data_IF_933946639197
#
_entry.id   IF_933946639197
#
_cell.length_a   1.000
_cell.length_b   1.000
_cell.length_c   1.000
_cell.angle_alpha   90.00
_cell.angle_beta   90.00
_cell.angle_gamma   90.00
#
_symmetry.space_group_name_H-M   'P 1'
#
loop_
_entity.id
_entity.type
_entity.pdbx_description
1 polymer ?
#
# COMPACT_ATOMS: atom_id res chain seq x y z
N UNK A 1 -4.40 -18.19 -18.31
CA UNK A 1 -4.78 -18.58 -17.54
C UNK A 1 -4.29 -18.39 -15.94
N UNK A 2 -4.86 -18.17 -15.22
CA UNK A 2 -4.43 -17.81 -13.83
C UNK A 2 -3.58 -18.47 -13.35
N UNK A 3 -2.63 -18.54 -12.81
CA UNK A 3 -2.03 -19.75 -11.82
C UNK A 3 -2.48 -19.77 -10.51
N UNK A 4 -3.21 -20.99 -10.18
CA UNK A 4 -3.45 -20.97 -8.61
C UNK A 4 -2.69 -21.90 -8.71
N UNK A 5 -2.43 -21.90 -6.68
CA UNK A 5 -2.12 -22.77 -5.98
C UNK A 5 -2.81 -22.80 -4.93
N UNK A 6 -3.27 -24.13 -4.21
CA UNK A 6 -3.89 -24.49 -3.66
C UNK A 6 -3.69 -25.33 -2.73
N UNK A 7 -3.50 -24.83 -0.93
CA UNK A 7 -3.17 -26.11 0.24
C UNK A 7 -3.02 -25.74 1.33
N UNK A 8 -2.37 -26.36 2.42
CA UNK A 8 -2.11 -25.79 3.71
C UNK A 8 -1.08 -24.93 3.47
N UNK A 9 -1.31 -24.10 4.65
CA UNK A 9 -0.23 -22.73 5.08
C UNK A 9 0.74 -23.17 6.64
N UNK A 10 1.44 -22.24 6.50
CA UNK A 10 2.14 -21.73 7.80
C UNK A 10 2.36 -20.61 8.02
N UNK A 11 2.41 -20.02 9.62
CA UNK A 11 3.12 -18.15 9.39
C UNK A 11 4.57 -18.40 9.64
N UNK A 12 5.19 -17.24 9.04
CA UNK A 12 6.48 -17.19 9.34
C UNK A 12 6.67 -15.86 9.38
N UNK A 13 7.94 -15.08 9.57
CA UNK A 13 8.66 -14.34 9.47
C UNK A 13 8.88 -13.51 10.54
N UNK A 14 9.71 -12.13 10.63
CA UNK A 14 9.53 -11.20 12.01
C UNK A 14 9.93 -11.68 13.27
N UNK A 15 10.00 -10.43 14.10
CA UNK A 15 10.97 -10.79 15.09
C UNK A 15 10.77 -12.02 15.81
N UNK A 16 9.63 -12.37 15.96
CA UNK A 16 9.49 -12.90 16.92
C UNK A 16 9.68 -14.58 16.68
N UNK A 17 9.91 -14.94 14.76
CA UNK A 17 9.66 -16.15 14.69
C UNK A 17 10.57 -17.52 14.18
N UNK A 18 10.42 -18.09 15.44
CA UNK A 18 10.98 -19.25 15.87
C UNK A 18 11.77 -20.72 15.03
N UNK A 19 11.11 -20.35 13.21
CA UNK A 19 11.24 -21.04 12.57
C UNK A 19 12.96 -20.61 11.65
N UNK A 20 13.15 -19.97 11.69
CA UNK A 20 13.96 -18.83 11.36
C UNK A 20 15.35 -18.57 12.30
N UNK A 21 16.22 -19.03 11.93
CA UNK A 21 17.76 -18.16 13.00
C UNK A 21 17.65 -17.21 12.79
N UNK A 22 18.00 -16.52 14.00
CA UNK A 22 18.38 -14.83 14.06
C UNK A 22 19.45 -14.13 12.89
N UNK A 23 19.81 -15.24 12.12
CA UNK A 23 20.89 -14.72 10.83
C UNK A 23 20.64 -15.06 9.63
N UNK A 24 19.30 -15.82 9.63
CA UNK A 24 18.86 -16.11 8.31
C UNK A 24 18.43 -15.08 7.45
N UNK A 25 18.78 -15.02 6.00
CA UNK A 25 18.78 -14.01 5.28
C UNK A 25 17.37 -15.11 4.47
N UNK A 26 16.73 -13.83 3.99
CA UNK A 26 15.65 -14.52 2.95
C UNK A 26 16.67 -14.54 1.47
N UNK A 27 15.81 -15.67 0.63
CA UNK A 27 16.29 -15.85 -0.77
C UNK A 27 15.98 -15.00 -1.76
N UNK A 28 15.05 -14.13 -1.45
CA UNK A 28 14.59 -13.12 -2.56
C UNK A 28 14.79 -11.71 -1.97
N UNK A 29 15.28 -11.28 -0.50
CA UNK A 29 16.39 -10.64 -0.06
C UNK A 29 17.06 -10.79 1.01
N UNK A 30 18.08 -10.89 0.07
CA UNK A 30 19.43 -10.68 1.18
C UNK A 30 19.83 -9.50 1.73
N UNK A 31 19.96 -9.36 3.20
CA UNK A 31 21.10 -8.29 3.62
C UNK A 31 21.88 -7.12 2.98
N UNK A 32 22.76 -8.28 2.04
CA UNK A 32 23.56 -6.88 1.17
C UNK A 32 22.77 -6.61 -0.25
N UNK A 33 21.66 -7.13 -0.47
CA UNK A 33 20.96 -6.94 -1.38
C UNK A 33 19.61 -5.30 -0.72
N UNK A 34 19.32 -5.60 0.47
CA UNK A 34 18.46 -4.73 1.13
C UNK A 34 18.38 -3.51 0.31
N UNK A 35 19.26 -3.09 0.63
CA UNK A 35 19.19 -1.25 0.68
C UNK A 35 19.06 -1.29 -1.07
N UNK A 36 19.39 -1.67 -2.01
CA UNK A 36 19.12 -1.30 -3.37
C UNK A 36 17.67 -2.04 -3.73
N UNK A 37 16.94 -2.89 -2.91
CA UNK A 37 15.86 -3.49 -2.78
C UNK A 37 14.97 -2.97 -2.31
N UNK A 38 14.96 -2.04 -1.45
CA UNK A 38 14.17 -0.57 -0.05
C UNK A 38 13.48 -0.51 -1.07
N UNK A 39 13.51 0.07 -2.45
CA UNK A 39 12.23 0.76 -2.57
C UNK A 39 10.99 -0.06 -3.00
N UNK A 40 11.27 -1.25 -3.48
CA UNK A 40 10.39 -1.98 -3.89
C UNK A 40 9.86 -3.18 -2.67
N UNK A 41 10.70 -3.43 -1.72
CA UNK A 41 10.29 -4.88 -0.61
C UNK A 41 10.59 -3.90 0.77
N UNK A 42 11.44 -2.37 0.87
CA UNK A 42 11.10 -1.93 2.34
C UNK A 42 10.11 -2.15 3.04
N UNK A 43 8.53 -1.50 2.49
CA UNK A 43 7.80 -1.64 3.29
C UNK A 43 7.25 -2.91 3.74
N UNK A 44 7.38 -3.81 3.63
CA UNK A 44 7.62 -4.97 4.48
C UNK A 44 8.44 -5.03 5.38
N UNK A 45 9.52 -4.61 5.94
CA UNK A 45 10.75 -4.63 6.08
C UNK A 45 10.45 -3.39 7.86
N UNK A 46 10.87 -3.98 8.81
CA UNK A 46 10.72 -3.47 9.68
C UNK A 46 11.88 -1.84 9.40
N UNK A 47 11.88 -0.69 9.91
CA UNK A 47 12.20 0.43 10.07
C UNK A 47 13.72 0.09 10.04
N UNK A 48 14.22 -0.49 12.01
CA UNK A 48 15.32 -1.00 12.30
C UNK A 48 15.10 -2.31 12.43
N UNK A 49 16.64 -3.34 12.15
CA UNK A 49 16.61 -4.78 12.35
C UNK A 49 16.39 -4.48 14.18
N UNK A 50 15.87 -6.17 14.20
CA UNK A 50 15.78 -6.43 15.71
C UNK A 50 16.82 -6.37 16.29
N UNK A 51 16.93 -5.71 17.91
CA UNK A 51 18.36 -6.46 18.77
C UNK A 51 18.26 -8.01 18.63
N UNK A 52 19.63 -8.35 18.46
CA UNK A 52 20.39 -9.45 18.70
C UNK A 52 19.84 -10.55 17.23
N UNK A 53 19.53 -9.86 16.14
CA UNK A 53 18.86 -10.51 14.99
C UNK A 53 19.90 -9.34 13.94
N UNK A 54 20.71 -10.22 13.20
CA UNK A 54 20.93 -9.74 11.63
C UNK A 54 20.30 -10.60 10.26
N UNK A 55 19.81 -11.11 10.40
CA UNK A 55 19.15 -11.72 9.20
C UNK A 55 18.13 -11.26 8.27
N UNK A 56 17.64 -11.02 7.07
CA UNK A 56 16.15 -10.09 6.79
C UNK A 56 14.91 -10.84 6.91
N UNK A 57 15.01 -12.02 7.35
CA UNK A 57 13.56 -12.64 8.08
C UNK A 57 13.11 -12.53 9.18
N UNK A 58 14.19 -12.13 10.05
CA UNK A 58 13.79 -11.45 11.17
C UNK A 58 13.55 -10.09 11.15
N UNK A 59 13.75 -8.93 10.18
CA UNK A 59 13.18 -7.59 9.95
C UNK A 59 11.73 -7.61 9.24
N UNK A 60 11.61 -8.73 8.95
CA UNK A 60 10.08 -8.63 8.51
C UNK A 60 8.94 -8.02 8.93
N UNK A 61 8.26 -7.29 8.87
CA UNK A 61 7.45 -6.59 9.25
C UNK A 61 6.07 -7.44 9.90
N UNK A 62 6.11 -7.64 10.68
CA UNK A 62 4.74 -9.34 11.30
C UNK A 62 3.05 -8.47 10.52
N UNK A 63 3.24 -7.28 10.39
CA UNK A 63 2.26 -6.60 10.53
C UNK A 63 1.73 -6.82 8.94
N UNK A 64 2.63 -6.36 8.14
CA UNK A 64 2.73 -6.23 6.60
C UNK A 64 2.51 -7.66 6.29
N UNK A 65 1.43 -7.78 4.64
CA UNK A 65 1.36 -9.10 4.16
C UNK A 65 2.32 -9.35 3.02
N UNK A 66 2.90 -10.39 3.69
CA UNK A 66 4.14 -10.96 2.31
C UNK A 66 3.70 -12.64 2.71
N UNK A 67 4.27 -13.52 1.49
CA UNK A 67 4.14 -14.80 1.69
C UNK A 67 5.31 -15.27 0.99
N UNK A 68 5.78 -16.56 1.60
CA UNK A 68 6.64 -17.61 1.05
C UNK A 68 5.88 -18.26 0.15
N UNK A 69 6.17 -18.88 -0.97
CA UNK A 69 5.36 -20.01 -1.18
C UNK A 69 6.05 -21.23 -2.46
N UNK A 70 5.23 -22.43 -2.04
CA UNK A 70 5.74 -23.36 -3.55
C UNK A 70 6.07 -22.91 -5.19
N UNK A 71 6.27 -21.89 -5.44
CA UNK A 71 6.28 -21.21 -6.03
C UNK A 71 6.53 -22.60 -7.52
N UNK A 72 6.43 -22.15 -8.56
CA UNK A 72 6.64 -23.35 -9.97
C UNK A 72 7.72 -22.57 -10.68
N UNK A 73 9.31 -22.85 -10.29
CA UNK A 73 10.76 -21.98 -10.45
C UNK A 73 10.67 -22.39 -11.73
N UNK A 74 10.44 -22.86 -13.03
CA UNK A 74 10.25 -22.72 -13.91
C UNK A 74 9.74 -21.64 -15.34
N UNK A 75 8.29 -21.20 -14.09
CA UNK A 75 7.20 -19.93 -14.81
C UNK A 75 7.85 -18.85 -13.36
N UNK A 76 7.98 -19.01 -12.68
CA UNK A 76 7.88 -17.79 -12.12
C UNK A 76 9.55 -17.16 -11.05
N UNK A 77 10.36 -16.76 -11.92
CA UNK A 77 12.00 -16.46 -11.38
C UNK A 77 11.70 -15.42 -10.25
N UNK A 78 12.05 -15.39 -9.61
CA UNK A 78 12.68 -14.52 -8.44
C UNK A 78 12.47 -13.25 -8.92
N UNK A 79 13.68 -12.28 -10.02
CA UNK A 79 12.71 -11.17 -10.61
C UNK A 79 11.76 -10.86 -10.90
N UNK A 80 11.13 -11.86 -11.23
CA UNK A 80 9.22 -11.23 -11.59
C UNK A 80 8.27 -11.70 -10.31
N UNK A 81 8.48 -12.44 -9.03
CA UNK A 81 8.16 -12.42 -8.23
C UNK A 81 8.42 -11.78 -6.83
N UNK A 82 9.71 -10.81 -7.15
CA UNK A 82 10.10 -9.83 -6.40
C UNK A 82 9.48 -8.69 -6.79
N UNK A 83 8.96 -8.13 -7.91
CA UNK A 83 8.02 -7.32 -8.52
C UNK A 83 6.74 -7.30 -8.39
N UNK A 84 6.46 -8.14 -8.27
CA UNK A 84 4.86 -8.45 -8.33
C UNK A 84 4.12 -8.70 -7.03
N UNK A 85 2.84 -8.30 -7.02
CA UNK A 85 1.75 -8.96 -5.76
C UNK A 85 1.19 -10.22 -6.21
N UNK A 86 0.65 -11.21 -4.96
CA UNK A 86 -0.46 -12.27 -5.32
C UNK A 86 -1.62 -11.94 -4.88
N UNK A 87 -2.45 -12.94 -5.07
CA UNK A 87 -3.55 -12.78 -4.54
C UNK A 87 -3.85 -13.93 -3.56
N UNK A 88 -3.83 -13.70 -2.09
CA UNK A 88 -4.09 -14.97 -1.26
C UNK A 88 -5.43 -14.77 -0.45
N UNK A 89 -6.24 -15.77 -0.48
CA UNK A 89 -7.67 -16.12 -0.34
C UNK A 89 -7.78 -17.36 0.51
N UNK A 90 -8.43 -16.53 1.42
CA UNK A 90 -9.38 -18.33 2.40
C UNK A 90 -10.67 -18.71 1.33
N UNK A 91 -10.45 -19.86 0.79
CA UNK A 91 -11.59 -20.40 0.00
C UNK A 91 -13.03 -20.43 0.92
N UNK A 92 -13.11 -20.93 1.90
CA UNK A 92 -13.98 -20.59 3.04
C UNK A 92 -14.62 -19.68 2.92
N UNK A 93 -14.79 -18.23 3.48
CA UNK A 93 -15.11 -17.64 3.79
C UNK A 93 -14.71 -16.31 2.76
N UNK A 94 -14.07 -16.44 1.52
CA UNK A 94 -13.77 -15.93 0.32
C UNK A 94 -13.23 -14.23 0.65
N UNK A 95 -12.94 -14.31 2.09
CA UNK A 95 -11.56 -13.11 2.34
C UNK A 95 -10.32 -13.25 0.92
N UNK A 96 -9.65 -12.28 1.01
CA UNK A 96 -8.42 -12.19 0.50
C UNK A 96 -7.67 -11.01 0.31
N UNK A 97 -6.63 -11.15 0.58
CA UNK A 97 -5.36 -9.60 0.47
C UNK A 97 -4.20 -10.39 -0.51
N UNK A 98 -3.87 -9.37 -0.96
CA UNK A 98 -2.70 -9.02 -1.90
C UNK A 98 -1.21 -9.15 -1.17
N UNK A 99 -0.47 -9.64 -1.60
CA UNK A 99 0.85 -10.34 -0.78
C UNK A 99 2.05 -10.19 -1.52
N UNK A 100 3.15 -9.85 -0.87
CA UNK A 100 4.16 -9.98 -1.65
C UNK A 100 5.47 -11.14 -1.41
N UNK A 101 5.25 -11.77 -2.76
CA UNK A 101 6.60 -12.66 -2.14
C UNK A 101 7.69 -12.62 -2.07
N UNK A 102 8.25 -13.04 -1.10
CA UNK A 102 9.69 -12.69 -0.13
C UNK A 102 10.44 -13.25 0.06
N UNK A 103 9.76 -15.04 0.00
CA UNK A 103 11.01 -16.35 -0.30
C UNK A 103 10.18 -17.56 -0.86
N UNK A 104 11.00 -18.46 -0.92
CA UNK A 104 11.08 -19.68 -1.74
C UNK A 104 9.88 -20.73 -0.15
N UNK A 105 9.43 -21.79 -1.05
CA UNK A 105 8.09 -21.98 -0.12
C UNK A 105 8.62 -22.99 1.27
N UNK A 106 7.25 -23.56 1.78
CA UNK A 106 7.62 -24.06 3.18
C UNK A 106 8.29 -25.59 2.51
N UNK A 107 9.33 -26.15 3.72
CA UNK A 107 10.20 -27.31 3.76
C UNK A 107 9.15 -28.17 2.90
N UNK A 108 9.77 -29.23 1.85
CA UNK A 108 8.95 -30.42 1.10
C UNK A 108 8.00 -31.19 2.14
N UNK A 109 8.99 -31.89 2.99
CA UNK A 109 8.05 -32.72 4.02
C UNK A 109 7.19 -32.04 4.90
N UNK A 110 6.88 -30.61 5.08
CA UNK A 110 5.56 -30.52 5.49
C UNK A 110 4.28 -30.41 4.98
N UNK A 111 4.42 -30.87 3.66
CA UNK A 111 2.79 -30.96 3.38
C UNK A 111 2.35 -29.56 2.83
N UNK A 112 2.64 -28.15 3.01
CA UNK A 112 2.39 -27.14 2.78
C UNK A 112 3.21 -26.61 1.97
N UNK A 113 2.16 -25.46 1.29
CA UNK A 113 2.10 -24.91 -0.08
C UNK A 113 2.77 -23.33 0.15
N UNK A 114 2.23 -22.66 1.20
CA UNK A 114 2.43 -21.33 1.79
C UNK A 114 3.36 -21.18 3.38
N UNK A 115 3.30 -20.21 3.26
CA UNK A 115 4.00 -19.80 4.52
C UNK A 115 3.25 -17.91 4.50
N UNK A 116 2.20 -18.01 5.47
CA UNK A 116 2.02 -16.20 5.60
C UNK A 116 2.87 -15.97 6.48
N UNK A 117 2.67 -13.91 6.03
CA UNK A 117 2.91 -13.05 7.22
C UNK A 117 2.07 -13.46 8.46
N UNK A 118 2.05 -13.40 10.13
CA UNK A 118 1.20 -12.97 10.75
C UNK A 118 -0.07 -12.31 10.60
N UNK A 119 0.64 -10.98 9.90
CA UNK A 119 -0.48 -9.83 9.50
C UNK A 119 -1.81 -10.47 8.60
N UNK A 120 -1.09 -11.16 7.55
CA UNK A 120 -1.67 -11.70 6.89
C UNK A 120 -2.39 -13.06 6.91
N UNK A 121 -2.18 -13.95 8.00
CA UNK A 121 -3.34 -14.89 8.17
C UNK A 121 -4.04 -14.18 9.19
N UNK A 122 -3.85 -13.79 10.04
CA UNK A 122 -4.83 -12.63 11.26
C UNK A 122 -5.77 -11.76 10.18
N UNK A 123 -5.69 -11.29 9.38
CA UNK A 123 -5.99 -10.71 8.20
C UNK A 123 -7.60 -11.93 7.73
N UNK A 124 -6.91 -12.47 6.89
CA UNK A 124 -7.55 -13.59 6.43
C UNK A 124 -8.78 -14.47 7.45
N UNK A 125 -8.01 -14.60 8.70
CA UNK A 125 -8.62 -15.31 9.55
C UNK A 125 -8.40 -16.94 10.10
N UNK A 126 -7.15 -17.55 9.11
CA UNK A 126 -6.92 -18.58 8.92
C UNK A 126 -5.35 -18.59 10.25
N UNK A 127 -5.45 -20.51 10.01
CA UNK A 127 -4.65 -20.85 11.27
C UNK A 127 -3.73 -21.91 10.29
N UNK A 128 -2.50 -22.16 11.02
CA UNK A 128 -1.93 -23.16 10.80
C UNK A 128 -2.58 -24.07 10.09
N UNK A 129 -2.14 -25.00 8.90
CA UNK A 129 -2.60 -25.85 8.19
C UNK A 129 -4.02 -25.90 8.27
N UNK A 130 -4.87 -24.36 7.83
CA UNK A 130 -5.88 -24.52 6.95
C UNK A 130 -5.40 -24.20 5.69
N UNK A 131 -6.26 -24.35 4.79
CA UNK A 131 -6.21 -24.21 3.30
C UNK A 131 -6.05 -23.11 2.72
N UNK A 132 -5.13 -22.10 1.97
CA UNK A 132 -5.50 -21.07 1.06
C UNK A 132 -5.09 -21.38 -0.12
N UNK A 133 -6.11 -20.18 -1.27
CA UNK A 133 -5.83 -20.16 -2.52
C UNK A 133 -5.30 -19.16 -3.05
N UNK A 134 -3.33 -19.23 -3.25
CA UNK A 134 -2.61 -18.75 -4.08
C UNK A 134 -2.94 -18.09 -5.96
N UNK A 135 -3.21 -16.95 -6.27
CA UNK A 135 -3.55 -16.52 -7.80
C UNK A 135 -2.40 -15.48 -7.63
N UNK A 136 -1.98 -16.55 -8.41
CA UNK A 136 -0.35 -15.68 -8.96
C UNK A 136 -0.85 -15.09 -10.62
N UNK A 137 -1.20 -13.50 -10.77
CA UNK A 137 -1.81 -12.82 -11.67
C UNK A 137 -1.37 -12.89 -12.83
N UNK A 138 -2.42 -13.70 -14.45
CA UNK A 138 -1.74 -13.85 -15.18
C UNK A 138 -1.03 -12.49 -15.92
N UNK A 139 -0.68 -12.68 -16.79
CA UNK A 139 0.22 -11.56 -17.27
C UNK A 139 -0.01 -11.74 -18.86
N UNK A 140 -0.52 -10.42 -18.48
CA UNK A 140 -1.30 -9.27 -20.30
C UNK A 140 -0.10 -9.49 -21.14
N UNK A 141 -0.96 -10.33 -22.72
CA UNK A 141 -0.42 -10.60 -23.73
C UNK A 141 0.52 -9.70 -24.78
N UNK A 142 1.58 -9.53 -24.92
CA UNK A 142 2.24 -8.39 -25.63
C UNK A 142 1.71 -9.24 -27.53
N UNK A 143 2.17 -8.49 -28.61
CA UNK A 143 1.98 -8.86 -29.77
C UNK A 143 2.86 -9.90 -30.20
N UNK A 144 3.84 -10.65 -28.98
CA UNK A 144 4.36 -11.86 -29.25
C UNK A 144 3.84 -13.07 -28.46
N UNK A 145 2.48 -13.40 -27.72
CA UNK A 145 1.89 -14.10 -27.61
C UNK A 145 2.39 -14.86 -26.50
N UNK A 146 3.37 -14.05 -25.53
CA UNK A 146 4.21 -14.34 -23.66
C UNK A 146 2.44 -13.45 -22.74
N UNK A 147 1.85 -14.16 -22.02
CA UNK A 147 1.32 -13.79 -20.67
C UNK A 147 2.53 -12.53 -20.00
N UNK A 148 2.36 -11.60 -20.00
CA UNK A 148 3.21 -11.00 -18.99
C UNK A 148 2.78 -9.83 -17.53
N UNK A 149 2.50 -9.93 -16.82
CA UNK A 149 1.05 -9.05 -15.85
C UNK A 149 1.86 -7.64 -15.87
N UNK A 150 0.95 -7.01 -16.77
CA UNK A 150 2.03 -5.39 -16.37
C UNK A 150 1.60 -4.63 -15.57
N UNK A 151 2.74 -4.87 -14.60
CA UNK A 151 3.25 -4.67 -13.13
C UNK A 151 3.27 -2.91 -13.75
N UNK A 152 2.55 -2.15 -13.18
CA UNK A 152 2.75 -0.77 -13.28
C UNK A 152 3.56 -0.29 -11.81
N UNK A 153 4.40 1.19 -11.65
CA UNK A 153 4.94 1.33 -10.87
C UNK A 153 4.41 2.74 -10.64
N UNK A 154 4.44 2.95 -9.47
CA UNK A 154 4.04 4.58 -8.52
C UNK A 154 5.48 4.71 -8.15
N UNK A 155 6.08 5.57 -8.72
CA UNK A 155 7.54 6.47 -8.31
C UNK A 155 7.11 7.82 -7.43
N UNK A 156 7.61 7.33 -6.25
CA UNK A 156 7.16 8.36 -4.96
C UNK A 156 8.18 8.96 -4.59
N UNK A 157 8.24 10.05 -4.22
CA UNK A 157 9.51 10.68 -3.16
C UNK A 157 8.82 10.87 -1.78
N UNK A 158 9.88 9.99 -0.81
CA UNK A 158 9.57 9.92 0.66
C UNK A 158 9.88 11.19 1.30
N UNK A 159 8.92 11.89 2.03
CA UNK A 159 9.30 13.29 3.19
C UNK A 159 8.82 13.09 4.05
N UNK A 160 9.32 12.56 5.37
CA UNK A 160 8.93 12.30 6.69
C UNK A 160 7.92 13.64 7.01
N UNK A 161 6.60 13.69 7.52
CA UNK A 161 6.35 13.77 8.22
C UNK A 161 6.53 14.46 9.34
N UNK A 162 6.32 15.28 10.61
CA UNK A 162 6.72 15.72 11.97
C UNK A 162 5.79 14.69 12.62
N UNK A 163 4.84 14.79 12.41
CA UNK A 163 3.36 14.59 13.13
C UNK A 163 2.83 13.24 12.41
N UNK A 164 2.53 12.25 13.64
CA UNK A 164 1.39 10.97 12.82
C UNK A 164 1.91 9.99 14.28
N UNK A 165 1.10 8.81 14.71
CA UNK A 165 1.20 7.98 15.42
C UNK A 165 1.99 6.67 14.68
N UNK A 166 3.22 6.42 15.07
CA UNK A 166 3.70 5.10 14.84
C UNK A 166 3.04 3.94 15.01
N UNK A 167 2.72 3.23 14.00
CA UNK A 167 1.65 2.18 14.11
C UNK A 167 0.07 2.52 13.66
N UNK A 168 -0.93 1.55 13.67
CA UNK A 168 -2.54 1.51 13.68
C UNK A 168 -2.75 0.93 14.35
N UNK A 169 -4.08 1.41 15.10
CA UNK A 169 -4.93 0.48 16.21
C UNK A 169 -6.14 -0.06 15.88
N UNK A 170 -6.50 0.39 14.31
CA UNK A 170 -7.05 -0.27 12.95
C UNK A 170 -6.70 -0.64 11.74
N UNK A 171 -7.13 -1.98 11.17
CA UNK A 171 -6.59 -2.39 9.50
C UNK A 171 -6.98 -0.98 8.67
N UNK A 172 -6.73 -0.60 7.42
CA UNK A 172 -7.00 0.28 6.88
C UNK A 172 -8.66 0.16 6.10
N UNK A 173 -9.58 0.43 6.12
CA UNK A 173 -10.26 0.33 5.53
C UNK A 173 -11.38 1.44 4.55
N UNK A 174 -10.73 2.43 4.25
CA UNK A 174 -11.08 3.58 3.84
C UNK A 174 -9.75 4.95 3.02
N UNK A 175 -10.34 5.18 1.63
CA UNK A 175 -8.81 6.26 1.46
C UNK A 175 -9.71 7.55 1.66
N UNK A 176 -8.91 8.65 2.23
CA UNK A 176 -9.90 9.83 1.94
C UNK A 176 -8.95 10.73 1.48
N UNK A 177 -9.82 11.37 0.12
CA UNK A 177 -9.29 12.35 -0.48
C UNK A 177 -9.84 13.69 0.19
N UNK A 178 -8.63 14.58 -0.21
CA UNK A 178 -8.03 15.80 0.37
C UNK A 178 -7.70 16.69 -0.89
N UNK A 179 -8.70 18.26 -0.55
CA UNK A 179 -7.20 19.18 -1.14
C UNK A 179 -6.59 20.19 -0.42
N UNK A 180 -4.91 20.47 -0.82
CA UNK A 180 -4.10 21.30 0.47
C UNK A 180 -4.48 22.11 0.64
N UNK A 181 -5.34 22.92 -0.16
CA UNK A 181 -5.25 24.62 0.09
C UNK A 181 -3.93 25.37 -0.06
N UNK A 182 -3.19 24.54 -1.01
CA UNK A 182 -2.09 24.69 -1.17
C UNK A 182 -0.92 24.57 -2.63
N UNK A 183 0.48 25.30 -2.71
CA UNK A 183 0.90 24.56 -3.44
C UNK A 183 2.08 23.31 -2.94
N UNK A 184 2.60 22.90 -4.56
CA UNK A 184 3.57 21.89 -3.94
C UNK A 184 5.23 22.66 -3.40
N UNK A 185 5.73 23.90 -3.69
CA UNK A 185 6.67 24.44 -2.82
C UNK A 185 5.53 24.47 -1.03
N UNK A 186 5.35 24.84 -1.24
CA UNK A 186 4.84 25.40 0.19
C UNK A 186 3.80 23.93 0.95
N UNK A 187 3.36 22.82 0.28
CA UNK A 187 3.19 21.78 1.06
C UNK A 187 3.85 20.81 1.47
N UNK A 188 5.10 20.70 0.76
CA UNK A 188 6.49 19.99 1.23
C UNK A 188 6.99 20.00 2.44
N UNK A 189 6.94 21.53 2.92
CA UNK A 189 7.26 22.06 4.22
C UNK A 189 6.37 22.10 5.27
N UNK A 190 4.97 22.25 5.03
CA UNK A 190 4.16 22.26 5.71
C UNK A 190 3.77 20.79 6.29
N UNK A 191 3.54 19.87 5.61
CA UNK A 191 3.07 18.42 6.26
C UNK A 191 4.49 18.34 7.43
N UNK A 192 5.69 18.90 7.07
CA UNK A 192 7.11 18.48 7.45
C UNK A 192 6.75 19.52 9.11
N UNK A 193 6.06 20.13 9.18
CA UNK A 193 5.95 21.63 10.44
C UNK A 193 4.88 21.12 10.55
N UNK A 194 3.80 21.36 10.75
CA UNK A 194 2.30 21.21 11.09
C UNK A 194 1.99 20.12 11.77
N UNK A 195 0.93 20.40 12.53
CA UNK A 195 0.05 19.21 13.71
C UNK A 195 -0.44 18.66 12.99
N UNK A 196 -0.68 18.60 11.75
CA UNK A 196 -1.67 17.72 10.47
C UNK A 196 -0.72 16.80 9.83
N UNK A 197 -1.17 15.67 9.23
CA UNK A 197 -0.09 15.38 8.29
C UNK A 197 -1.18 14.24 7.08
N UNK A 198 -0.43 13.87 6.00
CA UNK A 198 -1.13 13.40 5.31
C UNK A 198 -0.37 11.37 5.55
N UNK A 199 -0.64 10.92 4.26
CA UNK A 199 0.01 9.52 3.99
C UNK A 199 0.35 10.07 2.75
N UNK A 200 -0.16 10.65 1.62
CA UNK A 200 0.14 10.61 0.51
C UNK A 200 -0.29 12.08 -0.01
N UNK A 201 0.75 12.70 -1.29
CA UNK A 201 0.52 14.05 -1.45
C UNK A 201 0.55 13.94 -2.79
N UNK A 202 -0.13 14.46 -3.80
CA UNK A 202 -0.04 14.37 -5.36
C UNK A 202 -0.03 15.89 -5.92
N UNK A 203 1.07 16.28 -6.60
CA UNK A 203 1.31 17.83 -7.39
C UNK A 203 0.18 17.49 -8.27
N UNK A 204 -0.09 19.02 -8.84
CA UNK A 204 -0.76 19.30 -10.21
C UNK A 204 -0.30 18.22 -10.79
N UNK A 205 0.96 18.11 -11.31
CA UNK A 205 1.74 17.50 -12.45
C UNK A 205 1.55 15.86 -12.20
N UNK A 206 0.89 15.32 -10.94
CA UNK A 206 0.81 14.03 -10.97
C UNK A 206 1.86 13.64 -10.34
N UNK A 207 3.11 13.92 -9.97
CA UNK A 207 3.94 13.66 -8.98
C UNK A 207 3.63 13.02 -7.65
N UNK A 208 4.23 12.12 -6.97
CA UNK A 208 3.51 11.55 -6.04
C UNK A 208 4.76 11.69 -4.91
N UNK A 209 4.12 12.08 -3.50
CA UNK A 209 5.08 11.79 -2.35
C UNK A 209 4.27 11.46 -1.02
N UNK A 210 5.11 10.85 -0.41
CA UNK A 210 4.80 9.86 0.89
C UNK A 210 5.53 10.79 1.99
N UNK A 211 4.52 11.00 2.82
CA UNK A 211 4.76 11.61 3.96
C UNK A 211 4.75 10.87 5.40
N UNK A 212 3.54 10.24 5.66
CA UNK A 212 3.76 9.15 6.38
C UNK A 212 3.23 7.35 6.08
N UNK A 213 4.03 6.40 6.43
CA UNK A 213 3.99 5.39 6.06
C UNK A 213 2.29 4.57 6.48
N UNK A 214 2.34 3.85 5.45
CA UNK A 214 0.74 3.37 5.41
C UNK A 214 0.64 2.47 6.36
N UNK A 215 1.58 1.85 7.30
CA UNK A 215 1.64 1.06 8.01
C UNK A 215 1.74 1.93 9.69
N UNK A 216 1.57 3.21 9.48
CA UNK A 216 1.91 4.48 10.49
C UNK A 216 0.07 5.17 10.22
N UNK A 217 -0.21 6.42 11.53
CA UNK A 217 -1.43 6.79 11.37
C UNK A 217 -1.32 8.24 11.02
N UNK A 218 -1.70 8.68 10.01
CA UNK A 218 -1.56 10.14 9.66
C UNK A 218 -2.61 11.11 10.50
N UNK A 219 -2.66 12.25 10.44
CA UNK A 219 -3.50 13.14 11.47
C UNK A 219 -4.11 13.81 9.95
N UNK A 220 -5.07 13.56 9.44
CA UNK A 220 -5.60 14.18 8.38
C UNK A 220 -7.06 14.14 8.07
N UNK A 221 -7.79 13.72 9.31
CA UNK A 221 -9.66 13.62 9.03
C UNK A 221 -9.97 14.53 10.60
N UNK A 222 -9.06 14.31 11.51
CA UNK A 222 -10.01 14.85 12.70
C UNK A 222 -11.31 14.09 13.02
N UNK A 223 -12.51 14.97 13.69
CA UNK A 223 -13.45 14.22 14.14
C UNK A 223 -14.33 13.80 13.04
N UNK A 224 -14.73 12.11 13.13
CA UNK A 224 -15.21 11.69 11.75
C UNK A 224 -16.42 11.10 12.23
N UNK A 225 -18.02 11.43 11.21
CA UNK A 225 -19.13 10.76 11.32
C UNK A 225 -19.33 9.52 11.75
N UNK A 226 -18.07 8.78 11.46
CA UNK A 226 -17.99 7.44 11.89
C UNK A 226 -16.41 7.26 12.27
N UNK A 227 -16.42 5.64 13.41
CA UNK A 227 -14.98 5.30 13.73
C UNK A 227 -14.31 4.59 12.32
N UNK A 228 -15.14 4.12 11.10
CA UNK A 228 -14.62 3.65 9.58
C UNK A 228 -13.90 4.72 9.66
N UNK A 229 -13.53 5.58 9.48
CA UNK A 229 -13.40 7.55 8.36
C UNK A 229 -12.29 7.81 9.79
N UNK A 230 -11.86 7.27 10.99
CA UNK A 230 -10.99 7.84 11.90
C UNK A 230 -9.53 7.46 11.25
N UNK A 231 -8.54 8.48 11.62
CA UNK A 231 -7.94 8.48 10.93
C UNK A 231 -6.70 7.24 11.26
N UNK A 232 -6.80 6.44 12.84
CA UNK A 232 -6.42 5.18 12.14
C UNK A 232 -6.84 3.72 11.57
N UNK A 233 -8.03 4.02 11.10
CA UNK A 233 -8.56 3.39 9.90
C UNK A 233 -8.53 3.48 8.77
N UNK A 234 -7.60 4.82 8.20
CA UNK A 234 -7.72 5.58 6.68
C UNK A 234 -6.63 5.55 6.05
N UNK A 235 -6.43 5.93 5.14
CA UNK A 235 -5.46 6.35 4.23
C UNK A 235 -5.69 7.60 3.42
N UNK A 236 -5.01 8.63 3.80
CA UNK A 236 -4.95 10.45 3.52
C UNK A 236 -4.13 10.52 2.57
N UNK A 237 -4.88 11.07 1.28
CA UNK A 237 -4.35 11.38 0.38
C UNK A 237 -4.58 12.74 -0.32
N UNK A 238 -3.38 13.83 -0.15
CA UNK A 238 -3.69 15.33 -0.37
C UNK A 238 -3.22 15.56 -1.94
N UNK A 239 -4.26 16.72 -2.41
CA UNK A 239 -4.10 16.96 -3.89
C UNK A 239 -3.68 18.00 -3.67
N UNK A 240 -2.74 18.64 -4.61
CA UNK A 240 -2.21 20.39 -4.51
C UNK A 240 -3.35 21.07 -5.20
N UNK A 241 -4.29 21.47 -4.39
CA UNK A 241 -5.18 22.10 -5.30
C UNK A 241 -6.17 23.69 -4.24
N UNK A 242 -6.03 24.44 -4.50
CA UNK A 242 -7.09 25.47 -3.49
C UNK A 242 -8.39 25.68 -3.70
N UNK A 243 -8.91 25.27 -2.98
CA UNK A 243 -10.45 24.74 -3.04
C UNK A 243 -11.07 26.51 -2.75
N UNK A 244 -11.85 26.78 -3.17
CA UNK A 244 -12.26 28.46 -3.60
C UNK A 244 -12.82 28.84 -1.90
N UNK A 245 -12.06 29.98 -1.36
CA UNK A 245 -12.08 30.66 -0.27
C UNK A 245 -13.04 32.05 0.13
N UNK A 246 -14.00 32.20 0.22
CA UNK A 246 -14.24 33.97 -0.42
C UNK A 246 -13.75 34.88 1.15
N UNK A 247 -13.20 33.65 2.32
CA UNK A 247 -12.43 34.74 3.63
C UNK A 247 -11.13 35.53 2.92
N UNK A 248 -10.44 34.96 1.92
CA UNK A 248 -9.30 35.33 1.45
C UNK A 248 -9.42 35.93 -0.23
N UNK A 249 -10.82 35.62 -0.04
CA UNK A 249 -10.89 36.25 -1.88
C UNK A 249 -11.07 35.08 -3.35
N UNK A 250 -10.80 33.78 -2.69
CA UNK A 250 -10.51 33.12 -3.73
C UNK A 250 -11.53 32.41 -4.00
N UNK A 251 -11.62 32.25 -5.90
CA UNK A 251 -13.14 32.09 -6.74
C UNK A 251 -12.84 29.96 -6.96
N UNK A 252 -13.61 29.60 -7.03
CA UNK A 252 -13.88 28.40 -7.54
C UNK A 252 -13.40 28.18 -9.26
N UNK A 253 -12.10 28.12 -9.40
CA UNK A 253 -11.75 28.48 -10.57
C UNK A 253 -10.60 27.62 -11.31
N UNK A 254 -9.76 27.14 -10.28
CA UNK A 254 -8.69 26.06 -10.28
C UNK A 254 -9.23 25.09 -10.64
N UNK A 255 -8.45 24.66 -12.28
CA UNK A 255 -9.20 23.20 -12.27
C UNK A 255 -8.22 22.19 -11.50
N UNK A 256 -8.88 20.46 -12.38
CA UNK A 256 -7.82 19.35 -11.65
C UNK A 256 -7.55 19.05 -13.18
N UNK A 257 -6.34 18.95 -12.85
CA UNK A 257 -5.66 18.55 -13.86
C UNK A 257 -5.47 17.27 -14.80
N UNK A 258 -5.57 16.56 -15.48
CA UNK A 258 -5.90 15.32 -15.86
C UNK A 258 -4.57 14.45 -15.40
N UNK A 259 -3.64 14.80 -15.15
CA UNK A 259 -2.25 14.24 -14.76
C UNK A 259 -1.97 13.66 -13.14
N UNK A 260 -3.11 14.52 -12.69
CA UNK A 260 -3.32 14.67 -10.97
C UNK A 260 -4.46 13.78 -10.89
N UNK A 261 -5.36 13.69 -11.21
CA UNK A 261 -6.15 12.76 -11.26
C UNK A 261 -6.44 11.58 -11.80
N UNK A 262 -5.25 11.07 -12.33
CA UNK A 262 -4.82 10.26 -13.25
C UNK A 262 -4.08 9.16 -11.89
N UNK A 263 -2.77 10.34 -11.47
CA UNK A 263 -1.59 9.81 -10.63
C UNK A 263 -2.59 9.47 -9.37
N UNK A 264 -4.07 10.10 -9.10
CA UNK A 264 -4.76 9.71 -8.05
C UNK A 264 -5.64 8.07 -7.92
N UNK A 265 -6.18 8.24 -9.10
CA UNK A 265 -6.86 6.91 -9.57
C UNK A 265 -5.68 5.75 -9.73
N UNK A 266 -4.48 6.08 -9.88
CA UNK A 266 -3.75 5.18 -10.40
C UNK A 266 -2.94 4.64 -8.21
N UNK A 267 -2.85 5.27 -8.11
CA UNK A 267 -2.27 5.35 -6.00
C UNK A 267 -3.61 4.86 -5.27
N UNK A 268 -4.45 4.94 -5.71
CA UNK A 268 -5.62 4.23 -5.37
C UNK A 268 -6.06 2.83 -5.49
N UNK A 269 -5.87 2.52 -6.95
CA UNK A 269 -5.85 1.66 -7.53
C UNK A 269 -5.19 0.49 -6.47
N UNK A 270 -3.48 1.08 -6.42
CA UNK A 270 -2.44 0.32 -5.35
C UNK A 270 -3.13 0.24 -3.96
N UNK A 271 -3.45 1.15 -3.47
CA UNK A 271 -4.22 1.02 -1.83
C UNK A 271 -5.32 0.07 -2.26
N UNK A 272 -6.07 0.13 -3.16
CA UNK A 272 -7.31 -1.02 -3.21
C UNK A 272 -6.73 -2.49 -3.16
N UNK A 273 -5.92 -2.74 -3.64
CA UNK A 273 -5.17 -3.63 -4.32
C UNK A 273 -4.55 -4.48 -2.62
N UNK A 274 -3.86 -3.46 -2.53
CA UNK A 274 -3.04 -3.73 -1.16
C UNK A 274 -3.66 -4.00 0.27
N UNK A 275 -4.83 -2.97 0.03
CA UNK A 275 -6.06 -3.43 1.54
C UNK A 275 -7.50 -4.02 0.98
N UNK A 276 -7.61 -4.50 -0.07
CA UNK A 276 -8.84 -5.87 -0.30
C UNK A 276 -10.30 -4.54 -0.37
N UNK A 277 -9.72 -3.38 -0.62
CA UNK A 277 -10.54 -1.84 -0.92
C UNK A 277 -11.70 -1.89 -2.07
N UNK A 278 -12.48 -1.61 -2.15
CA UNK A 278 -13.07 -1.11 -3.28
C UNK A 278 -14.26 0.19 -3.69
N UNK A 279 -14.38 0.72 -5.29
CA UNK A 279 -14.74 2.29 -5.26
C UNK A 279 -15.51 2.71 -4.14
N UNK A 280 -16.21 2.20 -3.61
CA UNK A 280 -17.38 2.69 -1.85
C UNK A 280 -16.13 2.89 -0.77
N UNK A 281 -15.29 2.48 -0.54
CA UNK A 281 -14.36 2.83 0.63
C UNK A 281 -13.75 4.04 -0.34
N UNK A 282 -13.87 5.23 -1.30
CA UNK A 282 -13.07 6.34 -1.65
C UNK A 282 -13.93 7.26 -1.31
N UNK A 283 -13.48 8.23 -0.45
CA UNK A 283 -14.73 9.19 0.02
C UNK A 283 -14.11 10.74 -0.14
N UNK A 284 -14.18 11.39 0.21
CA UNK A 284 -14.13 13.01 0.55
C UNK A 284 -13.93 13.53 1.88
N UNK A 285 -12.99 14.10 2.47
CA UNK A 285 -13.24 14.65 3.39
C UNK A 285 -14.53 15.23 3.74
N UNK A 286 -14.98 15.97 2.74
CA UNK A 286 -16.26 16.77 3.22
C UNK A 286 -17.33 16.14 3.70
N UNK A 287 -17.70 14.28 3.27
CA UNK A 287 -18.52 13.57 3.47
C UNK A 287 -17.99 12.79 4.46
N UNK A 288 -16.91 12.64 4.88
CA UNK A 288 -16.60 12.01 6.41
C UNK A 288 -16.61 13.10 7.93
N UNK A 289 -16.29 13.80 7.59
CA UNK A 289 -15.91 14.79 8.67
C UNK A 289 -17.23 14.83 9.25
N UNK A 290 -17.29 15.21 10.47
CA UNK A 290 -18.20 15.75 11.64
C UNK A 290 -18.18 16.76 12.66
N UNK A 291 -18.67 17.92 13.08
CA UNK A 291 -20.15 18.02 12.13
C UNK A 291 -19.96 18.29 10.69
N UNK A 292 -21.13 17.44 9.85
CA UNK A 292 -21.14 17.92 8.42
C UNK A 292 -21.05 19.33 8.13
N UNK A 293 -20.26 19.71 7.20
CA UNK A 293 -20.43 20.83 6.49
C UNK A 293 -18.63 21.96 7.27
N UNK A 294 -18.53 21.04 8.52
CA UNK A 294 -17.15 21.96 9.23
C UNK A 294 -15.91 22.04 8.20
N UNK A 295 -15.91 20.95 7.42
CA UNK A 295 -14.84 20.91 5.99
C UNK A 295 -16.12 20.99 4.84
N UNK A 296 -14.54 21.41 3.41
CA UNK A 296 -15.23 21.13 2.37
C UNK A 296 -14.72 20.61 1.40
N UNK A 297 -13.70 19.91 1.44
CA UNK A 297 -12.43 19.65 0.41
C UNK A 297 -12.67 18.07 0.35
N UNK A 298 -12.24 17.93 -0.80
CA UNK A 298 -11.95 18.63 -2.19
C UNK A 298 -12.87 19.28 -2.88
N UNK A 299 -13.26 20.35 -3.18
CA UNK A 299 -14.08 21.51 -3.90
C UNK A 299 -14.44 21.23 -5.13
N UNK A 300 -15.77 20.10 -5.51
CA UNK A 300 -15.55 19.98 -7.49
C UNK A 300 -14.90 19.10 -7.31
N UNK A 301 -13.93 18.13 -6.90
CA UNK A 301 -12.95 17.13 -7.26
C UNK A 301 -13.63 16.19 -8.30
N UNK A 302 -13.17 15.89 -9.90
CA UNK A 302 -13.50 15.29 -10.59
C UNK A 302 -14.01 13.95 -10.38
N UNK A 303 -14.99 13.43 -9.45
CA UNK A 303 -15.40 11.80 -9.23
C UNK A 303 -15.79 11.52 -10.38
N UNK A 304 -16.35 11.82 -11.37
CA UNK A 304 -16.67 10.39 -12.51
C UNK A 304 -15.15 10.37 -12.98
N UNK A 305 -14.65 11.00 -13.94
CA UNK A 305 -13.33 10.74 -14.13
C UNK A 305 -12.13 10.45 -13.77
N UNK A 306 -12.54 10.92 -12.28
CA UNK A 306 -11.82 9.62 -11.29
C UNK A 306 -11.88 7.97 -11.21
N UNK A 307 -12.89 8.09 -11.06
CA UNK A 307 -13.99 6.55 -10.86
C UNK A 307 -13.80 5.90 -12.51
N UNK A 308 -14.05 6.31 -14.01
CA UNK A 308 -13.55 6.07 -14.88
C UNK A 308 -11.87 5.40 -15.08
N UNK A 309 -11.42 6.23 -14.51
CA UNK A 309 -9.99 5.88 -14.60
C UNK A 309 -9.49 4.96 -13.29
N UNK A 310 -9.71 4.89 -12.66
CA UNK A 310 -9.59 3.76 -11.60
C UNK A 310 -9.82 2.67 -12.08
N UNK A 311 -11.24 2.78 -12.32
CA UNK A 311 -11.55 1.06 -13.01
C UNK A 311 -10.38 0.66 -14.12
N UNK A 312 -10.13 1.36 -15.31
CA UNK A 312 -8.81 1.25 -15.94
C UNK A 312 -7.46 0.77 -15.33
N UNK A 313 -7.72 1.61 -14.30
CA UNK A 313 -6.12 1.57 -13.37
C UNK A 313 -5.75 -0.10 -12.60
N UNK A 314 -7.22 -0.40 -11.70
CA UNK A 314 -7.51 -2.09 -11.53
C UNK A 314 -7.07 -2.67 -12.51
N UNK A 315 -6.87 -2.77 -13.97
CA UNK A 315 -6.52 -3.84 -14.67
C UNK A 315 -4.86 -4.13 -15.00
N UNK A 316 -4.44 -3.44 -13.93
CA UNK A 316 -3.00 -3.77 -13.24
C UNK A 316 -2.67 -3.94 -12.19
N UNK A 317 -1.69 -4.46 -12.17
CA UNK A 317 -0.86 -4.75 -10.94
C UNK A 317 -0.12 -3.42 -10.29
N UNK A 318 -0.39 -3.13 -9.31
CA UNK A 318 0.51 -1.73 -8.88
C UNK A 318 1.23 -2.49 -7.59
N UNK A 319 2.90 -2.00 -8.04
CA UNK A 319 3.75 -1.50 -7.07
C UNK A 319 3.91 -0.02 -6.15
N UNK A 320 4.77 0.51 -5.28
CA UNK A 320 5.61 1.63 -5.51
C UNK A 320 6.94 1.62 -5.26
N UNK A 321 7.43 2.36 -5.82
CA UNK A 321 8.93 2.84 -6.12
C UNK A 321 9.38 4.20 -5.62
N UNK A 322 10.01 3.89 -4.44
CA UNK A 322 10.65 4.94 -3.89
C UNK A 322 11.64 5.51 -4.87
N UNK A 323 11.53 7.04 -5.78
CA UNK A 323 12.97 7.57 -6.37
C UNK A 323 13.62 8.08 -5.77
N UNK A 324 13.57 8.24 -4.07
CA UNK A 324 14.04 9.19 -3.37
C UNK A 324 13.61 9.54 -2.05
N UNK A 325 14.14 9.80 -1.25
CA UNK A 325 14.55 11.01 0.12
C UNK A 325 14.72 12.26 0.14
N UNK A 326 13.77 13.05 0.31
CA UNK A 326 14.07 14.61 0.68
C UNK A 326 13.69 14.37 2.16
N UNK A 327 15.09 15.38 2.66
CA UNK A 327 15.02 15.60 3.86
C UNK A 327 13.99 17.27 4.20
N UNK A 328 12.98 16.57 5.39
CA UNK A 328 12.34 17.64 5.67
C UNK A 328 12.98 18.97 6.11
N UNK A 329 12.36 20.14 5.17
CA UNK A 329 12.52 21.49 5.30
C UNK A 329 12.25 21.94 6.39
#
# INVERSE_FOLDING_TARGET
METKITGKLSVFGGPHDKGAAPDHDLSFVRSEELEKLWPIVGEYFLPTQPRGTSGTARRLDPDSFYIACRWNYSEHPVENLRTMLVSVRDPLTGRSAMAKPIEWGPEIASGRIANLSPGLASYLGVSIDDVVEVTIPTASVDSQGGAVAVVKTIEYMYIQARNYLPGRSRPVQNIILHASNGSENDDLSYFTTSAVSAHWYITRTGKVYQFVDNADTAYHVGKAISTLYSNAATIGIEHEHFDPDPTVGRKANQDWPDEQVCAAADLCAFLCQRYGLKLGNILTHAYVAEPHGRVSDPVGYPMKKFEDRLKESMQYTWVTQSVGMLNPV
#
